data_IF_525380431764
#
_entry.id   IF_525380431764
#
_cell.length_a   1.000
_cell.length_b   1.000
_cell.length_c   1.000
_cell.angle_alpha   90.00
_cell.angle_beta   90.00
_cell.angle_gamma   90.00
#
_symmetry.space_group_name_H-M   'P 1'
#
loop_
_entity.id
_entity.type
_entity.pdbx_description
1 polymer ?
#
# COMPACT_ATOMS: atom_id res chain seq x y z
N UNK A 1 6.80 -14.89 4.94
CA UNK A 1 7.85 -14.58 5.46
C UNK A 1 8.06 -13.13 4.17
N UNK A 2 8.00 -11.71 4.90
CA UNK A 2 7.98 -10.52 3.68
C UNK A 2 8.83 -9.67 5.10
N UNK A 3 9.83 -9.63 4.58
CA UNK A 3 10.83 -8.12 5.59
C UNK A 3 10.82 -6.61 4.84
N UNK A 4 10.26 -5.85 5.52
CA UNK A 4 9.87 -4.51 4.84
C UNK A 4 11.35 -3.77 5.55
N UNK A 5 12.19 -3.07 4.86
CA UNK A 5 12.57 -2.38 5.03
C UNK A 5 12.82 -1.17 3.76
N UNK A 6 11.56 0.28 4.03
CA UNK A 6 11.64 0.93 2.81
C UNK A 6 12.77 2.11 3.31
N UNK A 7 14.11 2.17 2.76
CA UNK A 7 15.01 3.32 2.50
C UNK A 7 14.83 3.20 0.65
N UNK A 8 14.05 4.51 0.42
CA UNK A 8 13.58 4.65 -1.38
C UNK A 8 14.04 5.74 -1.75
N UNK A 9 15.31 6.33 -2.61
CA UNK A 9 14.90 7.37 -2.63
C UNK A 9 14.37 8.37 -3.73
N UNK A 10 13.03 6.93 -4.29
CA UNK A 10 12.60 7.95 -5.39
C UNK A 10 10.90 6.90 -5.04
N UNK A 11 10.02 8.04 -4.74
CA UNK A 11 8.84 7.50 -4.24
C UNK A 11 7.84 7.60 -5.25
N UNK A 12 7.36 6.68 -5.81
CA UNK A 12 6.62 6.29 -7.03
C UNK A 12 4.84 6.56 -5.78
N UNK A 13 4.19 7.86 -6.29
CA UNK A 13 3.08 8.06 -5.29
C UNK A 13 2.30 7.42 -6.33
N UNK A 14 0.91 6.83 -5.34
CA UNK A 14 -0.04 6.08 -5.87
C UNK A 14 -0.92 6.94 -7.06
N UNK A 15 -0.64 6.73 -8.52
CA UNK A 15 -1.59 6.86 -9.48
C UNK A 15 -3.05 6.48 -9.32
N UNK A 16 -3.79 7.75 -9.22
CA UNK A 16 -5.49 7.52 -8.93
C UNK A 16 -6.04 6.52 -9.59
N UNK A 17 -5.25 5.92 -10.93
CA UNK A 17 -5.99 4.77 -11.52
C UNK A 17 -6.11 3.51 -11.28
N UNK A 18 -4.72 3.30 -9.82
CA UNK A 18 -5.08 1.77 -9.77
C UNK A 18 -5.61 1.26 -9.33
N UNK A 19 -6.85 1.35 -8.17
CA UNK A 19 -8.22 0.40 -7.72
C UNK A 19 -8.32 -0.59 -8.75
N UNK A 20 -9.18 0.05 -9.87
CA UNK A 20 -9.66 -1.37 -10.47
C UNK A 20 -8.67 -2.08 -10.80
N UNK A 21 -7.05 -1.66 -11.34
CA UNK A 21 -6.44 -2.82 -12.21
C UNK A 21 -5.93 -3.39 -11.16
N UNK A 22 -5.70 -3.47 -10.05
CA UNK A 22 -5.37 -4.52 -9.09
C UNK A 22 -5.99 -5.81 -9.11
N UNK A 23 -7.22 -5.70 -9.81
CA UNK A 23 -7.79 -6.72 -9.83
C UNK A 23 -8.10 -7.71 -11.10
N UNK A 24 -8.16 -6.61 -12.43
CA UNK A 24 -7.76 -7.14 -13.54
C UNK A 24 -6.34 -7.53 -13.91
N UNK A 25 -5.25 -7.17 -13.32
CA UNK A 25 -4.36 -7.64 -13.68
C UNK A 25 -4.04 -9.10 -12.90
N UNK A 26 -4.63 -9.59 -11.89
CA UNK A 26 -4.69 -10.71 -10.96
C UNK A 26 -3.68 -10.50 -9.82
N UNK A 27 -3.28 -9.33 -9.23
CA UNK A 27 -2.39 -9.18 -8.57
C UNK A 27 -2.84 -9.45 -7.15
N UNK A 28 -2.06 -10.25 -6.21
CA UNK A 28 -2.66 -10.96 -5.05
C UNK A 28 -1.59 -9.75 -4.25
N UNK A 29 -0.78 -9.75 -3.89
CA UNK A 29 0.31 -9.43 -2.95
C UNK A 29 0.84 -7.60 -3.65
N UNK A 30 -0.14 -6.74 -2.94
CA UNK A 30 -0.16 -5.49 -3.39
C UNK A 30 1.16 -4.46 -2.20
N UNK A 31 1.95 -4.29 -2.36
CA UNK A 31 2.94 -3.21 -1.90
C UNK A 31 2.45 -1.79 -2.06
N UNK A 32 2.96 -1.12 -1.29
CA UNK A 32 2.22 0.66 -1.44
C UNK A 32 3.06 1.37 -0.70
N UNK A 33 4.75 1.58 -1.44
CA UNK A 33 5.41 2.12 -0.52
C UNK A 33 4.95 3.96 -0.61
N UNK A 34 4.93 4.85 0.19
CA UNK A 34 4.39 5.99 0.46
C UNK A 34 5.02 6.92 1.73
N UNK A 35 4.58 8.32 1.78
CA UNK A 35 5.00 9.54 2.33
C UNK A 35 4.01 10.17 3.00
N UNK A 36 2.99 9.19 3.53
CA UNK A 36 1.65 9.74 3.96
C UNK A 36 0.96 9.03 5.00
N UNK A 37 1.81 9.34 6.15
CA UNK A 37 1.42 9.25 7.38
C UNK A 37 0.25 9.35 8.67
N UNK A 38 -1.06 9.57 7.47
CA UNK A 38 -2.18 10.26 7.83
C UNK A 38 -2.92 9.10 8.46
N UNK A 39 -3.96 8.90 9.16
CA UNK A 39 -4.59 7.99 9.49
C UNK A 39 -5.52 7.43 8.84
N UNK A 40 -6.22 8.92 7.57
CA UNK A 40 -7.35 9.15 6.75
C UNK A 40 -6.14 7.91 5.43
N UNK A 41 -5.08 7.70 5.30
CA UNK A 41 -4.35 6.65 4.67
C UNK A 41 -4.71 5.74 4.68
N UNK A 42 -4.74 5.08 6.00
CA UNK A 42 -5.60 3.45 6.52
C UNK A 42 -6.36 3.42 6.21
N UNK A 43 -7.59 4.28 5.90
CA UNK A 43 -8.95 3.88 5.24
C UNK A 43 -8.70 3.55 3.99
N UNK A 44 -8.22 4.51 3.28
CA UNK A 44 -7.72 4.15 1.94
C UNK A 44 -6.95 2.69 1.37
N UNK A 45 -6.23 2.31 2.43
CA UNK A 45 -5.65 1.27 1.57
C UNK A 45 -6.07 -0.23 2.36
N UNK A 46 -6.83 0.04 3.14
CA UNK A 46 -7.68 -1.19 3.86
C UNK A 46 -9.06 -0.79 2.44
N UNK A 47 -9.46 -0.28 1.94
CA UNK A 47 -10.32 -0.16 0.83
C UNK A 47 -9.74 -0.73 -0.28
N UNK A 48 -8.36 -0.75 -0.64
CA UNK A 48 -7.82 -0.99 -1.35
C UNK A 48 -8.35 -2.53 -1.55
N UNK A 49 -7.71 -2.97 -0.57
CA UNK A 49 -7.11 -4.45 -0.05
C UNK A 49 -8.74 -5.11 -0.31
N UNK A 50 -9.69 -4.67 0.03
CA UNK A 50 -11.21 -5.41 0.19
C UNK A 50 -11.53 -5.45 -1.46
N UNK A 51 -11.07 -4.04 -2.32
CA UNK A 51 -11.89 -4.22 -3.72
C UNK A 51 -10.91 -4.94 -4.63
N UNK A 52 -10.07 -4.82 -4.54
CA UNK A 52 -9.14 -5.88 -4.88
C UNK A 52 -8.85 -7.29 -4.69
N UNK A 53 -9.30 -7.39 -3.22
CA UNK A 53 -9.00 -9.08 -2.87
C UNK A 53 -7.70 -9.37 -2.92
N UNK A 54 -6.99 -8.76 -2.39
CA UNK A 54 -5.44 -9.12 -2.43
C UNK A 54 -5.22 -8.62 -0.97
N UNK A 55 -3.81 -8.58 -0.53
CA UNK A 55 -3.19 -8.59 0.10
C UNK A 55 -2.35 -7.36 0.01
N UNK A 56 -2.39 -6.13 1.11
CA UNK A 56 -1.94 -4.94 1.15
C UNK A 56 -1.06 -4.26 2.04
N UNK A 57 -0.07 -4.35 1.35
CA UNK A 57 1.04 -3.57 2.41
C UNK A 57 1.55 -2.07 2.05
N UNK A 58 1.17 -1.49 2.94
CA UNK A 58 1.19 0.30 3.29
C UNK A 58 2.38 0.22 3.99
N UNK A 59 3.90 0.73 2.83
CA UNK A 59 4.85 1.10 3.88
C UNK A 59 5.48 2.50 3.66
N UNK A 60 5.14 3.22 4.74
CA UNK A 60 5.33 4.74 5.00
C UNK A 60 6.76 4.40 6.31
N UNK A 61 7.61 5.29 5.58
CA UNK A 61 9.00 5.65 6.27
C UNK A 61 8.65 6.52 8.00
N UNK A 62 9.38 6.22 8.43
CA UNK A 62 9.95 7.09 10.00
C UNK A 62 10.96 7.79 9.61
N UNK A 63 10.72 8.58 9.94
CA UNK A 63 11.88 9.85 9.55
C UNK A 63 12.23 10.92 10.39
N UNK A 64 13.59 11.08 10.49
CA UNK A 64 13.87 11.97 11.65
C UNK A 64 14.72 13.22 10.91
N UNK A 65 14.28 14.71 11.32
CA UNK A 65 15.34 15.66 10.34
C UNK A 65 16.98 15.17 10.96
N UNK A 66 17.32 14.56 11.64
CA UNK A 66 18.59 14.22 11.91
C UNK A 66 19.27 12.73 10.60
N UNK A 67 18.47 12.47 10.06
CA UNK A 67 18.99 11.55 9.37
C UNK A 67 19.25 11.81 8.12
N UNK A 68 18.84 13.55 7.57
CA UNK A 68 19.54 14.35 6.67
C UNK A 68 21.18 14.74 6.85
N UNK A 69 21.96 14.74 5.69
CA UNK A 69 23.35 15.03 6.17
C UNK A 69 23.36 17.02 6.54
N UNK A 70 24.00 17.28 7.19
CA UNK A 70 24.04 18.67 7.72
C UNK A 70 23.65 19.67 6.67
N UNK A 71 24.50 19.37 5.33
CA UNK A 71 24.22 20.53 4.45
C UNK A 71 22.42 20.12 4.03
N UNK A 72 21.83 19.95 4.68
CA UNK A 72 20.30 19.84 3.92
C UNK A 72 19.68 20.55 4.45
N UNK A 73 18.44 21.32 3.98
CA UNK A 73 18.15 22.08 4.60
C UNK A 73 16.57 21.66 5.99
N UNK A 74 16.57 20.32 5.64
CA UNK A 74 15.91 19.82 6.50
C UNK A 74 16.09 19.00 7.82
N UNK A 75 17.62 19.36 7.54
CA UNK A 75 18.46 18.94 8.86
C UNK A 75 18.39 19.48 9.88
N UNK A 76 18.01 19.09 11.47
CA UNK A 76 17.75 19.63 12.55
C UNK A 76 18.49 18.30 13.37
N UNK A 77 19.24 18.88 14.79
CA UNK A 77 19.97 18.42 15.60
C UNK A 77 18.57 17.71 16.50
N UNK A 78 18.46 16.38 16.98
CA UNK A 78 17.48 16.43 18.06
C UNK A 78 16.72 14.98 17.35
N UNK A 79 15.40 15.01 18.16
CA UNK A 79 14.77 13.67 17.78
C UNK A 79 12.98 14.48 16.70
N UNK A 80 13.62 15.74 16.29
CA UNK A 80 12.34 16.01 15.44
C UNK A 80 12.26 15.29 14.13
N UNK A 81 10.94 14.30 14.53
CA UNK A 81 10.25 13.55 13.50
C UNK A 81 9.71 14.49 12.40
N UNK A 82 9.81 14.22 11.30
CA UNK A 82 9.13 14.37 10.03
C UNK A 82 8.29 13.85 9.29
N UNK A 83 8.22 12.48 9.36
CA UNK A 83 7.30 11.18 9.10
C UNK A 83 7.19 10.65 10.37
N UNK A 84 5.87 10.44 10.46
CA UNK A 84 5.53 9.27 11.78
C UNK A 84 5.66 7.86 11.61
N UNK A 85 5.88 7.27 9.81
CA UNK A 85 5.07 6.66 9.60
C UNK A 85 3.99 5.54 9.44
N UNK A 86 3.37 5.02 10.07
CA UNK A 86 2.34 4.40 9.97
C UNK A 86 1.93 3.10 8.57
N UNK A 87 3.02 2.47 8.54
CA UNK A 87 3.08 1.29 8.26
C UNK A 87 2.39 -0.23 8.62
N UNK A 88 1.77 -0.52 7.61
CA UNK A 88 0.77 -1.15 8.14
C UNK A 88 0.16 -2.48 6.70
N UNK A 89 -0.70 -3.52 7.46
CA UNK A 89 -0.75 -4.58 6.67
C UNK A 89 -1.96 -5.22 6.48
N UNK A 90 -2.92 -5.47 5.54
CA UNK A 90 -4.42 -5.89 5.27
C UNK A 90 -4.59 -7.06 4.55
N UNK A 91 -5.63 -8.21 5.03
CA UNK A 91 -6.15 -9.03 4.35
C UNK A 91 -6.62 -8.92 3.29
N UNK A 92 -7.46 -9.47 2.32
CA UNK A 92 -8.14 -9.24 1.01
C UNK A 92 -9.82 -9.28 1.83
N UNK A 93 -9.67 -9.45 2.74
CA UNK A 93 -11.30 -9.38 3.57
C UNK A 93 -11.23 -8.19 4.38
N UNK A 94 -10.00 -7.24 4.27
CA UNK A 94 -9.83 -5.76 5.19
C UNK A 94 -9.13 -6.45 6.43
N UNK A 95 -9.11 -7.17 6.87
CA UNK A 95 -8.83 -7.98 8.00
C UNK A 95 -7.13 -7.30 8.51
N UNK A 96 -6.96 -6.29 10.29
CA UNK A 96 -5.82 -5.88 10.11
C UNK A 96 -4.82 -6.94 10.40
N UNK A 97 -3.93 -6.88 9.60
CA UNK A 97 -2.62 -8.10 10.02
C UNK A 97 -1.70 -7.48 10.70
N UNK A 98 -1.40 -6.09 10.28
CA UNK A 98 -0.78 -5.19 11.10
C UNK A 98 -0.66 -3.49 11.40
N UNK A 99 -1.14 -3.61 12.30
CA UNK A 99 -1.33 -2.35 12.64
C UNK A 99 -0.55 -1.02 12.54
N UNK A 100 -0.75 0.45 12.13
CA UNK A 100 -0.02 0.92 11.70
C UNK A 100 0.69 1.77 13.09
N UNK A 101 2.38 1.62 12.87
CA UNK A 101 2.89 2.27 14.20
C UNK A 101 3.50 3.30 13.49
N UNK A 102 2.96 4.34 14.43
CA UNK A 102 3.54 5.73 14.70
C UNK A 102 4.65 6.45 15.34
N UNK A 103 5.17 5.49 16.17
CA UNK A 103 5.61 5.40 17.56
C UNK A 103 7.60 5.19 16.71
N UNK A 104 8.08 4.95 15.88
CA UNK A 104 9.39 4.64 15.15
C UNK A 104 9.27 3.70 14.34
N UNK A 105 11.11 3.67 14.15
CA UNK A 105 11.55 2.28 12.79
C UNK A 105 11.39 1.22 13.62
N UNK A 106 10.59 0.17 12.88
CA UNK A 106 10.61 -1.31 12.56
C UNK A 106 10.04 -2.10 11.51
N UNK A 107 11.04 -3.26 12.05
CA UNK A 107 10.64 -4.52 11.16
C UNK A 107 10.04 -5.44 11.16
N UNK A 108 8.75 -5.96 10.44
CA UNK A 108 7.85 -6.38 10.96
C UNK A 108 7.65 -7.88 9.98
N UNK A 109 7.08 -8.96 10.14
CA UNK A 109 6.88 -10.16 9.64
C UNK A 109 5.38 -10.26 9.61
N UNK A 110 4.32 -10.71 8.65
CA UNK A 110 3.34 -10.90 8.67
C UNK A 110 3.04 -12.30 7.64
N UNK A 111 2.31 -12.88 8.29
CA UNK A 111 2.11 -14.57 7.92
C UNK A 111 0.71 -14.32 7.07
N UNK A 112 0.40 -14.46 5.76
CA UNK A 112 -0.56 -14.80 4.42
C UNK A 112 -0.92 -15.83 4.42
N UNK A 113 -2.23 -16.34 4.65
CA UNK A 113 -2.56 -17.28 4.36
C UNK A 113 -3.44 -17.30 2.60
N UNK A 114 -2.71 -17.45 1.76
CA UNK A 114 -2.48 -17.76 0.18
C UNK A 114 -4.03 -17.86 -0.29
N UNK A 115 -4.53 -18.70 0.33
CA UNK A 115 -5.79 -19.46 0.59
C UNK A 115 -7.08 -18.35 0.89
N UNK A 116 -6.89 -17.11 1.56
CA UNK A 116 -8.10 -16.39 1.83
C UNK A 116 -8.24 -15.94 0.17
N UNK A 117 -7.06 -15.56 -0.53
CA UNK A 117 -7.40 -14.84 -1.66
C UNK A 117 -8.47 -15.36 -2.48
N UNK A 118 -8.61 -16.88 -2.69
CA UNK A 118 -9.70 -17.56 -3.91
C UNK A 118 -10.72 -17.38 -2.64
N UNK A 119 -11.00 -17.66 -0.99
CA UNK A 119 -12.51 -17.71 -0.56
C UNK A 119 -13.11 -16.05 -0.47
N UNK A 120 -12.05 -15.23 -0.78
CA UNK A 120 -12.52 -13.83 -0.71
C UNK A 120 -13.09 -13.44 -2.23
N UNK A 121 -12.52 -14.25 -3.14
CA UNK A 121 -13.11 -14.23 -4.57
C UNK A 121 -14.56 -14.59 -4.43
N UNK A 122 -14.44 -15.20 -3.86
CA UNK A 122 -16.23 -16.01 -4.04
C UNK A 122 -17.36 -15.25 -3.51
N UNK A 123 -16.67 -13.98 -2.70
CA UNK A 123 -17.66 -12.94 -2.36
C UNK A 123 -17.92 -11.57 -2.86
N UNK A 124 -16.53 -11.48 -3.69
CA UNK A 124 -16.43 -10.60 -4.64
C UNK A 124 -15.46 -10.74 -5.52
N UNK A 125 -15.86 -10.89 -7.02
CA UNK A 125 -14.77 -10.62 -7.87
C UNK A 125 -14.68 -10.04 -8.96
N UNK A 126 -14.04 -8.34 -8.86
CA UNK A 126 -14.42 -7.34 -9.46
C UNK A 126 -14.44 -7.31 -11.26
N UNK A 127 -13.26 -8.48 -11.51
CA UNK A 127 -12.77 -8.37 -12.81
C UNK A 127 -13.28 -9.90 -13.55
N UNK A 128 -14.09 -10.49 -12.48
CA UNK A 128 -14.94 -11.62 -13.05
C UNK A 128 -16.45 -11.63 -12.90
N UNK A 129 -16.69 -12.26 -12.01
CA UNK A 129 -18.85 -12.77 -12.14
C UNK A 129 -19.21 -11.41 -11.99
N UNK A 130 -18.60 -10.81 -11.47
CA UNK A 130 -19.23 -9.09 -10.89
C UNK A 130 -18.92 -8.21 -11.98
N UNK A 131 -18.05 -8.66 -13.33
CA UNK A 131 -17.53 -7.95 -13.97
C UNK A 131 -18.96 -7.58 -15.18
N UNK A 132 -19.25 -6.48 -15.79
CA UNK A 132 -20.50 -6.14 -16.44
C UNK A 132 -19.76 -5.53 -17.86
N UNK A 133 -19.18 -6.71 -18.79
CA UNK A 133 -18.67 -6.41 -19.45
C UNK A 133 -19.95 -6.21 -20.81
N UNK A 134 -21.27 -6.28 -21.16
CA UNK A 134 -21.90 -5.50 -21.53
C UNK A 134 -22.23 -4.35 -21.39
N UNK A 135 -22.00 -4.15 -20.06
CA UNK A 135 -22.18 -1.84 -19.85
C UNK A 135 -20.92 -1.30 -19.99
N UNK A 136 -19.72 -2.11 -19.70
CA UNK A 136 -18.73 -0.96 -19.04
C UNK A 136 -17.35 -1.98 -19.70
N UNK A 137 -16.95 -1.02 -20.30
CA UNK A 137 -15.43 -2.18 -20.68
C UNK A 137 -14.21 -0.92 -20.65
N UNK A 138 -12.98 -1.54 -20.08
CA UNK A 138 -12.12 -0.36 -19.32
C UNK A 138 -10.99 -0.52 -21.31
N UNK A 139 -10.69 0.46 -21.38
CA UNK A 139 -9.46 -0.04 -22.40
C UNK A 139 -8.39 0.86 -21.86
N UNK A 140 -7.08 0.38 -21.64
CA UNK A 140 -5.92 1.27 -21.41
C UNK A 140 -5.01 1.28 -22.52
N UNK A 141 -4.29 2.31 -22.69
CA UNK A 141 -3.03 2.68 -23.15
C UNK A 141 -2.01 3.07 -22.64
N UNK A 142 -1.55 1.93 -22.74
CA UNK A 142 -0.01 1.73 -22.23
C UNK A 142 1.09 2.23 -23.05
N UNK A 143 1.04 3.00 -24.00
CA UNK A 143 1.61 3.64 -24.48
C UNK A 143 2.73 5.08 -23.78
N UNK A 144 3.76 4.66 -23.92
CA UNK A 144 4.92 5.63 -22.96
C UNK A 144 4.52 7.41 -23.56
N UNK A 145 4.25 8.01 -23.27
CA UNK A 145 3.99 9.54 -22.78
C UNK A 145 5.53 9.56 -23.71
N UNK A 146 5.84 10.55 -24.55
CA UNK A 146 6.85 11.23 -25.56
C UNK A 146 6.80 12.47 -25.18
#
# INVERSE_FOLDING_TARGET
MVVFQAVLPEMPFLNSVELFNIDLCGIQLYIVPNAVDSETWQTTVRAIALEGRCFVFSLCQFLRASAFPESHPRHADGERILMRGGSSAYSPLGDVLLEPNFEGERVDIVECDMGELIRAKIDLDVAGHYSRPDIFQLTVNENRLQ
#
